data_IF_988087921457
#
_entry.id   IF_988087921457
#
_cell.length_a   1.000
_cell.length_b   1.000
_cell.length_c   1.000
_cell.angle_alpha   90.00
_cell.angle_beta   90.00
_cell.angle_gamma   90.00
#
_symmetry.space_group_name_H-M   'P 1'
#
loop_
_entity.id
_entity.type
_entity.pdbx_description
1 polymer ?
#
# COMPACT_ATOMS: atom_id res chain seq x y z
N UNK A 1 -15.96 -5.48 -24.56
CA UNK A 1 -15.55 -4.67 -23.38
C UNK A 1 -14.07 -5.18 -22.73
N UNK A 2 -13.46 -4.41 -22.64
CA UNK A 2 -11.87 -5.00 -21.95
C UNK A 2 -12.03 -5.25 -20.76
N UNK A 3 -11.72 -6.69 -20.41
CA UNK A 3 -11.35 -7.20 -19.32
C UNK A 3 -11.33 -6.22 -18.75
N UNK A 4 -11.12 -6.70 -17.20
CA UNK A 4 -10.42 -5.69 -16.20
C UNK A 4 -9.41 -6.69 -15.73
N UNK A 5 -8.44 -6.12 -16.34
CA UNK A 5 -7.32 -6.35 -15.89
C UNK A 5 -6.74 -6.50 -14.64
N UNK A 6 -6.93 -7.02 -13.68
CA UNK A 6 -6.50 -7.53 -12.53
C UNK A 6 -5.06 -8.02 -12.23
N UNK A 7 -4.42 -7.14 -12.36
CA UNK A 7 -2.83 -8.22 -13.07
C UNK A 7 -2.01 -8.98 -12.95
N UNK A 8 -1.84 -8.48 -14.35
CA UNK A 8 -1.26 -9.69 -15.46
C UNK A 8 -0.55 -10.21 -14.22
N UNK A 9 -0.24 -11.36 -14.00
CA UNK A 9 0.31 -11.86 -12.63
C UNK A 9 1.48 -11.92 -12.41
N UNK A 10 2.07 -10.95 -13.03
CA UNK A 10 3.58 -10.53 -12.90
C UNK A 10 3.68 -9.17 -12.60
N UNK A 11 2.87 -7.94 -12.59
CA UNK A 11 2.94 -7.05 -12.34
C UNK A 11 3.00 -6.66 -10.61
N UNK A 12 1.50 -7.43 -10.21
CA UNK A 12 1.74 -7.10 -8.79
C UNK A 12 2.53 -8.08 -8.24
N UNK A 13 2.99 -9.22 -8.18
CA UNK A 13 3.96 -9.66 -7.48
C UNK A 13 5.42 -9.01 -8.07
N UNK A 14 5.96 -8.21 -8.91
CA UNK A 14 7.06 -7.38 -9.08
C UNK A 14 7.07 -6.59 -7.63
N UNK A 15 5.55 -6.01 -7.49
CA UNK A 15 5.69 -5.03 -6.58
C UNK A 15 5.80 -5.25 -5.25
N UNK A 16 4.99 -6.71 -5.16
CA UNK A 16 5.33 -7.02 -3.48
C UNK A 16 6.61 -7.39 -3.31
N UNK A 17 7.13 -8.41 -4.69
CA UNK A 17 8.90 -8.48 -4.02
C UNK A 17 9.66 -7.35 -3.79
N UNK A 18 9.45 -6.13 -4.80
CA UNK A 18 10.54 -5.21 -4.61
C UNK A 18 10.00 -4.41 -2.99
N UNK A 19 8.50 -4.27 -3.23
CA UNK A 19 8.50 -2.61 -1.54
C UNK A 19 8.45 -4.21 -0.51
N UNK A 20 8.22 -5.36 -0.80
CA UNK A 20 8.48 -6.22 0.92
C UNK A 20 9.63 -6.64 1.07
N UNK A 21 10.54 -6.70 -0.23
CA UNK A 21 11.90 -7.58 0.30
C UNK A 21 12.73 -5.54 0.75
N UNK A 22 12.17 -4.52 0.28
CA UNK A 22 13.35 -3.12 0.81
C UNK A 22 12.67 -2.80 2.45
N UNK A 23 11.02 -2.66 2.71
CA UNK A 23 10.91 -3.02 3.31
C UNK A 23 11.19 -3.78 4.90
N UNK A 24 11.46 -5.23 4.33
CA UNK A 24 12.02 -5.95 5.02
C UNK A 24 13.29 -6.00 5.48
N UNK A 25 13.95 -6.00 6.47
CA UNK A 25 15.05 -6.32 7.27
C UNK A 25 15.44 -7.74 6.61
N UNK A 26 16.92 -8.04 6.27
CA UNK A 26 17.29 -9.53 6.19
C UNK A 26 17.17 -10.32 7.38
N UNK A 27 17.32 -9.92 8.68
CA UNK A 27 17.21 -10.51 10.10
C UNK A 27 15.77 -10.55 10.01
N UNK A 28 14.43 -9.50 10.19
CA UNK A 28 13.29 -9.94 10.75
C UNK A 28 12.38 -10.08 9.46
N UNK A 29 11.91 -11.63 10.16
CA UNK A 29 10.89 -11.74 9.13
C UNK A 29 9.32 -11.19 10.22
N UNK A 30 9.10 -10.44 10.02
CA UNK A 30 7.99 -9.90 10.81
C UNK A 30 6.96 -10.24 10.30
N UNK A 31 5.94 -10.36 10.05
CA UNK A 31 4.55 -10.45 9.52
C UNK A 31 3.82 -9.64 9.33
N UNK A 32 3.32 -10.10 7.18
CA UNK A 32 2.55 -9.25 7.01
C UNK A 32 1.15 -9.40 6.72
N UNK A 33 0.25 -7.95 7.01
CA UNK A 33 -1.13 -8.45 7.07
C UNK A 33 -1.36 -8.37 5.31
N UNK A 34 -2.10 -9.24 4.53
CA UNK A 34 -2.30 -9.19 2.64
C UNK A 34 -3.46 -9.13 3.05
N UNK A 35 -4.20 -8.49 2.31
CA UNK A 35 -5.89 -8.16 1.84
C UNK A 35 -6.08 -8.36 0.13
N UNK A 36 -7.26 -9.16 0.32
CA UNK A 36 -7.66 -8.09 -1.16
C UNK A 36 -8.78 -7.83 -1.06
N UNK A 37 -9.06 -6.93 -1.92
CA UNK A 37 -10.34 -5.84 -2.55
C UNK A 37 -11.01 -6.10 -3.70
N UNK A 38 -12.24 -5.98 -4.58
CA UNK A 38 -12.75 -5.71 -5.13
C UNK A 38 -12.78 -6.60 -6.06
N UNK A 39 -13.28 -8.16 -5.83
CA UNK A 39 -13.77 -9.30 -6.04
C UNK A 39 -15.52 -8.82 -6.37
N UNK A 40 -16.24 -10.41 -6.96
CA UNK A 40 -17.47 -10.08 -6.63
C UNK A 40 -17.99 -10.39 -5.25
N UNK A 41 -17.48 -10.77 -4.33
CA UNK A 41 -17.79 -10.68 -3.29
C UNK A 41 -17.82 -9.34 -2.26
N UNK A 42 -16.59 -8.89 -1.85
CA UNK A 42 -16.18 -7.79 -1.52
C UNK A 42 -16.87 -6.42 -2.21
N UNK A 43 -16.72 -6.83 -3.62
CA UNK A 43 -17.08 -5.26 -4.62
C UNK A 43 -16.60 -4.11 -4.19
N UNK A 44 -17.31 -3.52 -3.68
CA UNK A 44 -16.70 -1.40 -2.84
C UNK A 44 -16.42 -1.23 -1.40
N UNK A 45 -17.16 -2.59 -0.63
CA UNK A 45 -17.47 -2.41 0.18
C UNK A 45 -16.98 -3.14 1.43
N UNK A 46 -15.61 -4.00 1.60
CA UNK A 46 -14.88 -4.85 2.12
C UNK A 46 -13.82 -5.30 1.81
N UNK A 47 -13.04 -5.78 2.64
CA UNK A 47 -11.58 -6.75 2.30
C UNK A 47 -11.40 -7.82 2.60
N UNK A 48 -11.14 -9.09 2.00
CA UNK A 48 -10.68 -10.33 2.82
C UNK A 48 -9.22 -10.46 2.90
N UNK A 49 -9.51 -11.43 3.92
CA UNK A 49 -8.11 -11.97 3.64
C UNK A 49 -7.19 -12.79 3.19
N UNK A 50 -5.67 -13.02 3.29
CA UNK A 50 -5.23 -13.87 2.25
C UNK A 50 -5.07 -15.13 2.59
N UNK A 51 -5.33 -15.03 4.25
CA UNK A 51 -5.56 -16.29 4.91
C UNK A 51 -6.84 -16.61 5.51
N UNK A 52 -7.26 -17.53 5.24
CA UNK A 52 -8.78 -17.83 5.78
C UNK A 52 -8.72 -17.61 7.38
N UNK A 53 -7.82 -17.94 8.31
CA UNK A 53 -8.35 -17.72 9.52
C UNK A 53 -7.99 -16.31 9.65
N UNK A 54 -7.55 -15.56 8.93
CA UNK A 54 -7.25 -14.19 9.44
C UNK A 54 -5.51 -13.57 9.94
N UNK A 55 -5.02 -14.47 10.08
CA UNK A 55 -3.38 -14.66 10.49
C UNK A 55 -2.43 -13.76 9.06
N UNK A 56 -1.44 -13.38 9.63
CA UNK A 56 -0.72 -12.54 8.84
C UNK A 56 0.09 -13.78 8.21
N UNK A 57 0.73 -13.21 6.67
CA UNK A 57 1.88 -13.81 6.40
C UNK A 57 2.91 -13.66 7.31
N UNK A 58 4.02 -14.82 7.06
CA UNK A 58 5.18 -15.12 7.34
C UNK A 58 6.20 -14.92 6.67
N UNK A 59 5.98 -13.53 6.29
CA UNK A 59 6.69 -12.54 5.33
C UNK A 59 6.47 -12.50 3.99
N UNK A 60 7.28 -11.74 2.87
CA UNK A 60 6.88 -11.74 1.66
C UNK A 60 6.86 -12.74 0.44
N UNK A 61 7.93 -13.91 1.15
CA UNK A 61 7.47 -14.96 0.11
C UNK A 61 5.82 -15.83 0.30
N UNK A 62 5.55 -15.75 1.55
CA UNK A 62 4.45 -16.33 2.04
C UNK A 62 3.29 -15.37 1.29
N UNK A 63 3.50 -13.97 0.84
CA UNK A 63 2.82 -12.84 0.71
C UNK A 63 2.14 -13.56 -1.23
N UNK A 64 3.46 -14.11 -1.42
CA UNK A 64 3.99 -14.17 -3.14
C UNK A 64 2.97 -15.41 -3.02
N UNK A 65 3.41 -16.31 -2.18
CA UNK A 65 2.26 -17.70 -2.80
C UNK A 65 1.13 -17.60 -2.72
N UNK A 66 0.36 -16.99 -1.45
CA UNK A 66 -0.78 -16.73 -1.36
C UNK A 66 -1.31 -16.06 -2.31
N UNK A 67 -0.51 -14.99 -3.18
CA UNK A 67 -1.33 -14.21 -4.16
C UNK A 67 -1.48 -15.39 -5.45
N UNK A 68 -0.45 -16.26 -5.74
CA UNK A 68 -0.50 -16.93 -6.87
C UNK A 68 -1.43 -18.24 -6.53
N UNK A 69 -1.76 -18.51 -5.52
CA UNK A 69 -2.70 -19.69 -4.96
C UNK A 69 -4.26 -18.97 -5.48
N UNK A 70 -4.72 -17.55 -4.52
CA UNK A 70 -6.15 -16.63 -4.64
C UNK A 70 -5.93 -16.00 -6.17
N UNK A 71 -5.22 -15.53 -6.71
CA UNK A 71 -5.67 -14.94 -7.77
C UNK A 71 -6.38 -15.73 -9.09
N UNK A 72 -6.11 -17.03 -9.35
CA UNK A 72 -6.39 -17.33 -10.59
C UNK A 72 -8.03 -17.89 -10.57
N UNK A 73 -8.68 -17.70 -8.89
CA UNK A 73 -9.95 -18.24 -8.14
C UNK A 73 -10.89 -16.85 -8.44
N UNK A 74 -10.11 -15.46 -8.31
CA UNK A 74 -10.98 -14.55 -7.61
C UNK A 74 -11.49 -13.97 -8.97
N UNK A 75 -12.90 -13.76 -8.87
CA UNK A 75 -13.72 -13.33 -10.03
C UNK A 75 -13.99 -11.55 -9.54
N UNK A 76 -13.09 -10.47 -10.62
CA UNK A 76 -13.23 -9.32 -10.49
C UNK A 76 -14.72 -8.56 -10.73
N UNK A 77 -15.02 -7.75 -9.75
CA UNK A 77 -16.20 -6.95 -10.40
C UNK A 77 -16.29 -6.16 -9.04
N UNK A 78 -17.18 -4.70 -9.88
CA UNK A 78 -17.46 -3.66 -8.68
C UNK A 78 -16.34 -2.40 -9.18
N UNK A 79 -16.67 -1.41 -8.53
CA UNK A 79 -15.76 0.08 -8.55
C UNK A 79 -15.18 -0.11 -7.62
N UNK A 80 -13.99 0.67 -8.24
CA UNK A 80 -12.24 0.53 -7.02
C UNK A 80 -12.77 1.62 -6.28
N UNK A 81 -12.85 1.00 -5.04
CA UNK A 81 -12.94 1.58 -4.18
C UNK A 81 -11.40 1.59 -2.96
N UNK A 82 -10.94 2.78 -2.51
CA UNK A 82 -9.62 2.38 -1.04
C UNK A 82 -10.24 2.64 0.05
N UNK A 83 -11.53 3.11 0.49
CA UNK A 83 -11.78 3.30 1.73
C UNK A 83 -12.18 2.15 2.68
N UNK A 84 -12.21 1.18 2.38
CA UNK A 84 -12.68 -0.33 3.08
C UNK A 84 -10.96 -0.54 4.04
N UNK A 85 -10.34 -0.46 2.75
CA UNK A 85 -8.93 -0.78 3.06
C UNK A 85 -7.73 -0.51 3.98
N UNK A 86 -7.84 1.36 3.68
CA UNK A 86 -7.75 2.27 4.15
C UNK A 86 -8.30 2.20 5.84
N UNK A 87 -9.58 1.99 6.21
CA UNK A 87 -10.48 2.32 6.99
C UNK A 87 -9.56 0.92 8.32
N UNK A 88 -9.69 -0.37 7.16
CA UNK A 88 -9.16 -1.60 7.95
C UNK A 88 -7.57 -1.03 8.48
N UNK A 89 -6.97 -0.75 7.74
CA UNK A 89 -5.60 -0.02 8.13
C UNK A 89 -5.53 0.67 9.34
N UNK A 90 -6.56 1.98 9.57
CA UNK A 90 -6.48 2.68 10.50
C UNK A 90 -6.72 2.18 11.96
N UNK A 91 -7.66 0.90 11.72
CA UNK A 91 -7.70 0.23 12.78
C UNK A 91 -6.59 -0.65 13.38
N UNK A 92 -6.05 -1.10 12.03
CA UNK A 92 -4.68 -1.95 12.51
C UNK A 92 -3.63 -0.98 13.33
N UNK A 93 -3.74 0.51 12.76
CA UNK A 93 -2.47 1.17 13.01
C UNK A 93 -2.70 2.07 14.39
N UNK A 94 -4.53 1.78 15.23
CA UNK A 94 -4.83 1.99 16.27
C UNK A 94 -5.03 0.97 17.03
N UNK A 95 -4.61 -0.24 16.64
CA UNK A 95 -4.53 -1.52 17.73
C UNK A 95 -2.95 -1.46 18.10
N UNK A 96 -1.89 -1.22 17.00
CA UNK A 96 -0.71 -1.81 17.35
C UNK A 96 0.28 -0.23 17.60
N UNK A 97 -0.37 0.76 18.39
CA UNK A 97 0.34 2.35 18.08
C UNK A 97 1.71 2.48 17.76
N UNK A 98 2.03 1.65 16.67
CA UNK A 98 3.21 1.53 15.83
C UNK A 98 2.68 2.68 14.46
N UNK A 99 3.71 2.78 13.84
CA UNK A 99 3.84 3.33 12.19
C UNK A 99 3.59 2.16 11.51
N UNK A 100 2.67 2.53 10.65
CA UNK A 100 1.86 1.64 9.58
C UNK A 100 2.57 1.88 8.24
N UNK A 101 2.37 1.34 7.21
CA UNK A 101 2.59 1.53 5.97
C UNK A 101 1.58 0.60 4.87
N UNK A 102 0.91 1.21 4.24
CA UNK A 102 -0.44 0.88 3.53
C UNK A 102 0.36 0.78 2.28
N UNK A 103 0.19 -0.27 1.51
CA UNK A 103 0.98 -0.24 -0.06
C UNK A 103 -0.57 -0.84 -0.56
N UNK A 104 -1.16 -0.36 -1.16
CA UNK A 104 -2.35 -0.69 -2.20
C UNK A 104 -2.05 -0.66 -3.82
N UNK A 105 -2.27 -1.62 -4.31
CA UNK A 105 -1.43 -2.12 -5.61
C UNK A 105 -2.82 -2.06 -6.19
N UNK A 106 -2.76 -1.62 -7.51
CA UNK A 106 -4.42 -1.07 -8.39
C UNK A 106 -4.12 -0.98 -9.71
N UNK A 107 -4.62 -1.98 -10.64
CA UNK A 107 -4.76 -1.86 -12.29
C UNK A 107 -5.68 -0.27 -12.53
N UNK A 108 -6.30 -0.18 -11.71
CA UNK A 108 -7.50 1.13 -12.27
C UNK A 108 -7.10 1.98 -11.24
N UNK A 109 -7.84 3.15 -11.78
CA UNK A 109 -7.87 4.67 -11.08
C UNK A 109 -9.03 4.76 -9.78
N UNK A 110 -9.30 5.07 -9.26
CA UNK A 110 -10.46 5.11 -8.08
C UNK A 110 -11.25 5.74 -8.55
N UNK A 111 -12.75 5.01 -8.43
CA UNK A 111 -13.84 5.50 -8.98
C UNK A 111 -14.74 5.92 -8.00
N UNK A 112 -14.34 5.29 -6.72
CA UNK A 112 -15.45 5.89 -5.51
C UNK A 112 -14.58 7.35 -4.85
N UNK A 113 -14.30 8.07 -5.49
CA UNK A 113 -13.70 9.37 -4.73
C UNK A 113 -13.90 9.76 -3.61
N UNK A 114 -14.62 10.46 -3.65
CA UNK A 114 -15.47 11.04 -2.17
C UNK A 114 -14.96 10.53 -0.70
N UNK A 115 -15.62 8.86 -1.34
CA UNK A 115 -14.90 7.80 -0.03
C UNK A 115 -13.70 7.84 0.31
N UNK A 116 -12.79 7.21 -0.80
CA UNK A 116 -11.99 6.85 -0.59
C UNK A 116 -10.53 8.42 -0.16
N UNK A 117 -11.10 9.78 -0.34
CA UNK A 117 -10.80 11.27 0.29
C UNK A 117 -11.63 11.34 1.72
N UNK A 118 -12.28 10.87 2.02
CA UNK A 118 -12.61 10.52 3.73
C UNK A 118 -11.49 9.75 4.18
N UNK A 119 -11.17 8.99 3.69
CA UNK A 119 -10.81 7.81 4.62
C UNK A 119 -9.12 8.43 4.50
N UNK A 120 -8.77 8.83 3.33
CA UNK A 120 -7.09 9.42 3.37
C UNK A 120 -6.92 10.35 4.64
N UNK A 121 -8.20 11.22 4.48
CA UNK A 121 -8.30 11.93 5.52
C UNK A 121 -8.18 12.11 6.93
N UNK A 122 -9.33 10.76 7.47
CA UNK A 122 -9.29 10.29 8.12
C UNK A 122 -8.21 9.73 8.74
N UNK A 123 -7.29 8.59 7.86
CA UNK A 123 -6.05 7.62 8.30
C UNK A 123 -4.82 8.94 8.58
N UNK A 124 -4.42 10.40 8.34
CA UNK A 124 -3.86 11.23 8.53
C UNK A 124 -3.71 11.57 10.58
N UNK A 125 -5.11 10.95 10.56
CA UNK A 125 -4.98 11.11 12.31
C UNK A 125 -4.31 10.10 12.92
N UNK A 126 -3.71 9.44 12.21
CA UNK A 126 -3.18 7.89 13.22
C UNK A 126 -1.36 7.86 12.06
N UNK A 127 -0.92 7.26 12.97
CA UNK A 127 0.11 6.64 12.54
C UNK A 127 0.53 6.28 11.06
N UNK A 128 -0.34 6.25 10.31
CA UNK A 128 -0.52 5.78 8.71
C UNK A 128 -0.16 6.49 7.84
N UNK A 129 0.75 5.41 6.98
CA UNK A 129 1.69 6.21 6.00
C UNK A 129 1.01 5.11 4.84
N UNK A 130 0.37 5.76 3.32
CA UNK A 130 -0.51 5.29 2.66
C UNK A 130 -0.02 5.56 0.88
N UNK A 131 0.76 4.59 0.52
CA UNK A 131 1.26 4.42 -0.96
C UNK A 131 0.41 3.41 -1.79
N UNK A 132 0.25 4.08 -2.77
CA UNK A 132 -0.85 3.59 -3.89
C UNK A 132 -0.20 3.52 -5.19
N UNK A 133 0.47 2.21 -5.41
CA UNK A 133 0.93 1.49 -6.74
C UNK A 133 0.51 1.28 -8.16
N UNK A 134 -0.05 2.28 -9.23
CA UNK A 134 -0.73 2.27 -10.09
C UNK A 134 0.30 0.50 -10.78
N UNK A 135 -0.23 -0.06 -11.06
CA UNK A 135 0.17 -1.23 -12.31
C UNK A 135 -0.89 -1.15 -13.89
N UNK A 136 0.00 -1.54 -14.92
CA UNK A 136 -1.04 -1.78 -15.38
C UNK A 136 -0.61 -0.21 -16.60
N UNK A 137 -1.86 -0.40 -17.55
CA UNK A 137 -1.60 0.94 -18.80
C UNK A 137 -2.50 2.05 -18.15
N UNK A 138 -2.74 1.71 -17.44
CA UNK A 138 -3.60 3.27 -16.52
C UNK A 138 -4.98 3.21 -17.53
N UNK A 139 -5.45 4.52 -17.78
CA UNK A 139 -5.15 5.85 -17.48
C UNK A 139 -4.76 6.42 -16.00
N UNK A 140 -3.18 7.06 -15.69
CA UNK A 140 -3.14 7.65 -14.03
C UNK A 140 -3.75 9.04 -13.91
N UNK A 141 -3.81 9.57 -15.15
CA UNK A 141 -4.00 11.08 -15.06
C UNK A 141 -4.97 11.66 -13.95
N UNK A 142 -6.09 11.15 -13.57
CA UNK A 142 -7.21 11.15 -12.08
C UNK A 142 -6.51 10.58 -10.98
N UNK A 143 -5.28 9.40 -10.92
CA UNK A 143 -4.70 9.77 -9.67
C UNK A 143 -3.75 10.56 -9.51
N UNK A 144 -2.60 11.44 -10.54
CA UNK A 144 -2.00 12.22 -10.39
C UNK A 144 -2.83 13.61 -9.86
N UNK A 145 -3.65 13.94 -10.68
CA UNK A 145 -4.93 15.15 -9.91
C UNK A 145 -5.19 14.95 -8.87
N UNK A 146 -5.90 13.95 -8.10
CA UNK A 146 -6.58 12.89 -6.78
C UNK A 146 -5.41 13.17 -5.66
N UNK A 147 -4.07 13.22 -6.17
CA UNK A 147 -3.08 13.21 -4.99
C UNK A 147 -3.09 15.03 -4.83
N UNK A 148 -2.98 16.22 -5.94
CA UNK A 148 -3.03 17.16 -6.10
C UNK A 148 -4.45 17.97 -5.36
N UNK A 149 -5.30 16.84 -5.32
CA UNK A 149 -6.99 17.72 -5.06
C UNK A 149 -7.24 17.20 -3.65
N UNK A 150 -6.05 16.45 -3.00
CA UNK A 150 -7.14 15.72 -1.75
C UNK A 150 -6.57 17.30 -0.61
N UNK A 151 -8.04 17.33 0.56
CA UNK A 151 -8.11 18.31 1.27
C UNK A 151 -7.35 18.32 2.16
N UNK A 152 -6.56 19.44 3.15
CA UNK A 152 -5.79 19.83 4.07
C UNK A 152 -6.24 18.54 5.30
N UNK A 153 -4.93 17.54 5.51
CA UNK A 153 -5.00 16.84 6.59
C UNK A 153 -4.10 16.98 7.77
N UNK A 154 -3.88 16.32 8.71
CA UNK A 154 -2.44 16.34 9.46
C UNK A 154 -0.93 16.56 8.90
N UNK A 155 -0.84 15.24 8.08
CA UNK A 155 0.42 15.68 7.90
C UNK A 155 -0.27 14.84 5.95
N UNK A 156 1.42 15.41 5.36
CA UNK A 156 0.87 14.87 3.87
C UNK A 156 1.18 12.96 4.15
N UNK A 157 0.33 12.16 4.17
CA UNK A 157 0.05 10.54 4.29
C UNK A 157 -0.03 9.56 3.11
N UNK A 158 -0.26 10.18 2.13
CA UNK A 158 -0.93 9.70 0.83
C UNK A 158 0.18 9.82 -0.28
N UNK A 159 1.01 8.57 -1.10
CA UNK A 159 1.94 8.79 -2.18
C UNK A 159 0.95 8.30 -2.99
N UNK A 160 0.77 8.43 -4.62
CA UNK A 160 0.57 7.52 -6.05
C UNK A 160 1.98 7.75 -7.05
N UNK A 161 2.53 6.25 -7.05
CA UNK A 161 3.66 6.16 -8.19
C UNK A 161 2.68 4.86 -9.19
N UNK A 162 3.07 5.25 -9.90
CA UNK A 162 3.05 4.42 -11.61
C UNK A 162 4.08 3.97 -11.89
N UNK A 163 4.52 2.64 -11.54
CA UNK A 163 5.01 1.50 -11.56
C UNK A 163 5.36 1.27 -13.44
N UNK A 164 4.77 1.55 -14.39
CA UNK A 164 5.16 1.61 -15.46
C UNK A 164 6.18 2.64 -15.96
N UNK A 165 5.61 4.21 -15.17
CA UNK A 165 6.00 5.03 -16.02
C UNK A 165 7.70 5.13 -15.02
N UNK A 166 7.50 4.89 -13.95
CA UNK A 166 9.10 4.81 -13.36
C UNK A 166 9.98 3.47 -13.68
N UNK A 167 9.91 2.85 -13.91
CA UNK A 167 10.66 1.49 -14.78
C UNK A 167 11.06 1.82 -16.02
N UNK A 168 9.83 2.77 -16.87
CA UNK A 168 10.73 2.83 -18.36
C UNK A 168 11.94 4.68 -17.87
N UNK A 169 11.23 5.30 -17.03
CA UNK A 169 12.05 6.15 -16.17
C UNK A 169 13.94 5.78 -15.85
N UNK A 170 14.34 4.63 -15.33
CA UNK A 170 14.92 3.76 -14.61
C UNK A 170 15.27 2.37 -15.80
N UNK A 171 16.01 2.60 -16.91
CA UNK A 171 15.74 0.96 -17.65
C UNK A 171 16.95 0.83 -17.17
N UNK A 172 17.75 1.20 -16.79
CA UNK A 172 19.22 -0.13 -16.21
C UNK A 172 18.84 -0.35 -14.38
N UNK A 173 18.07 -0.44 -13.81
CA UNK A 173 17.85 -0.36 -12.12
C UNK A 173 16.65 0.00 -12.28
N UNK A 174 15.40 -0.30 -12.66
CA UNK A 174 13.94 -0.65 -12.41
C UNK A 174 13.51 -1.05 -11.57
N UNK A 175 13.89 -1.65 -10.92
CA UNK A 175 13.56 -2.40 -9.50
C UNK A 175 13.80 -1.41 -8.34
N UNK A 176 15.26 -0.73 -8.87
CA UNK A 176 15.76 0.32 -7.46
C UNK A 176 14.92 1.60 -7.60
N UNK A 177 14.44 1.94 -8.50
CA UNK A 177 13.97 3.27 -9.09
C UNK A 177 12.81 3.07 -8.92
N UNK A 178 12.10 2.08 -8.91
CA UNK A 178 10.80 1.83 -8.21
C UNK A 178 10.58 1.60 -6.95
N UNK A 179 11.26 0.97 -6.06
CA UNK A 179 11.63 1.26 -4.88
C UNK A 179 11.94 2.58 -4.41
N UNK A 180 12.96 3.15 -4.89
CA UNK A 180 13.21 4.59 -4.43
C UNK A 180 11.84 5.85 -4.64
N UNK A 181 11.26 5.68 -5.81
CA UNK A 181 9.70 6.65 -6.27
C UNK A 181 8.69 6.28 -5.23
N UNK A 182 8.58 4.92 -4.96
CA UNK A 182 7.91 4.40 -3.83
C UNK A 182 7.85 4.81 -2.27
N UNK A 183 8.92 4.63 -2.21
CA UNK A 183 9.37 4.86 -0.12
C UNK A 183 10.26 6.42 -0.23
N UNK A 184 9.86 7.32 -1.22
CA UNK A 184 10.30 8.61 -1.04
C UNK A 184 9.88 9.57 -0.18
N UNK A 185 8.58 9.27 0.21
CA UNK A 185 8.44 10.37 1.36
C UNK A 185 7.71 9.51 2.53
N UNK A 186 7.84 8.31 2.68
CA UNK A 186 8.86 7.49 3.82
C UNK A 186 8.76 8.25 5.34
N UNK A 187 10.32 8.85 4.70
CA UNK A 187 11.15 9.77 5.25
C UNK A 187 10.33 10.67 6.48
N UNK A 188 9.99 11.29 5.25
CA UNK A 188 9.27 13.09 5.77
C UNK A 188 7.72 11.96 6.23
N UNK A 189 6.95 11.69 6.17
CA UNK A 189 6.04 11.08 6.72
C UNK A 189 6.22 10.76 8.58
N UNK A 190 6.96 9.95 8.63
CA UNK A 190 7.98 9.32 9.86
C UNK A 190 8.50 10.55 10.87
N UNK A 191 9.01 11.33 9.71
CA UNK A 191 9.22 12.77 11.03
C UNK A 191 8.05 13.71 11.45
N UNK A 192 7.21 13.95 10.38
CA UNK A 192 6.08 14.35 10.80
C UNK A 192 4.72 13.26 11.82
N UNK A 193 4.78 12.44 12.22
CA UNK A 193 3.93 10.78 12.79
C UNK A 193 4.93 11.22 14.22
N UNK A 194 6.05 11.35 14.13
CA UNK A 194 6.42 11.59 15.42
C UNK A 194 6.63 13.06 15.81
N UNK A 195 6.71 14.02 15.37
CA UNK A 195 6.18 15.77 15.50
C UNK A 195 4.95 16.00 16.05
N UNK A 196 3.87 15.42 15.38
CA UNK A 196 2.25 15.10 15.47
C UNK A 196 2.01 13.98 17.03
N UNK A 197 3.05 13.13 17.03
CA UNK A 197 2.58 12.59 18.80
C UNK A 197 1.80 11.78 18.23
N UNK A 198 1.41 11.05 17.29
CA UNK A 198 0.98 9.80 16.56
C UNK A 198 1.36 8.47 17.24
N UNK A 199 2.65 8.31 17.62
CA UNK A 199 2.93 6.71 17.94
C UNK A 199 2.26 6.95 19.46
N UNK A 200 1.45 5.61 20.09
CA UNK A 200 1.53 5.65 21.26
C UNK A 200 3.02 5.00 22.45
N UNK A 201 2.72 5.92 23.24
CA UNK A 201 3.88 6.03 24.06
C UNK A 201 4.47 4.99 25.09
N UNK A 202 3.76 3.48 24.92
CA UNK A 202 3.90 2.45 25.77
C UNK A 202 4.35 1.14 25.10
N UNK A 203 4.57 1.52 23.77
CA UNK A 203 5.65 0.36 22.90
C UNK A 203 6.48 0.71 22.70
N UNK A 204 7.78 0.28 23.09
CA UNK A 204 9.01 0.75 23.35
C UNK A 204 9.52 1.25 21.62
N UNK A 205 10.21 2.51 21.51
CA UNK A 205 10.92 2.75 20.04
C UNK A 205 11.46 1.32 18.96
N UNK A 206 10.58 0.35 18.50
CA UNK A 206 11.45 -0.15 17.55
C UNK A 206 10.99 0.45 16.08
N UNK A 207 10.80 1.32 15.76
CA UNK A 207 11.56 1.69 14.32
C UNK A 207 12.75 1.09 14.10
N UNK A 208 13.07 -0.14 13.02
CA UNK A 208 14.48 -0.29 12.56
C UNK A 208 15.06 1.07 12.33
N UNK A 209 16.29 1.23 13.07
CA UNK A 209 16.79 2.12 12.84
C UNK A 209 17.61 1.77 11.51
N UNK A 210 17.56 0.83 10.94
CA UNK A 210 17.97 0.21 9.93
C UNK A 210 17.61 0.41 8.61
N UNK A 211 16.54 1.54 8.82
CA UNK A 211 15.79 1.72 7.47
C UNK A 211 16.66 2.72 6.90
N UNK A 212 17.17 3.99 8.13
CA UNK A 212 17.98 5.14 7.55
C UNK A 212 19.31 4.82 7.56
N UNK A 213 20.00 3.57 7.61
CA UNK A 213 21.40 3.53 7.78
C UNK A 213 21.72 3.00 6.39
N UNK A 214 20.99 2.23 5.84
CA UNK A 214 21.11 1.21 4.18
C UNK A 214 20.58 2.31 3.11
N UNK A 215 20.56 4.49 3.26
CA UNK A 215 19.96 4.60 2.71
C UNK A 215 21.20 6.35 2.48
N UNK A 216 21.56 5.74 2.83
CA UNK A 216 23.08 6.55 3.05
C UNK A 216 24.58 6.35 2.07
#
# INVERSE_FOLDING_TARGET
MPLPIWISSSHGQIVISIIGRTLQSRKSKKPIRAFGFGDSFTADRCVFTFLPDGSPCRGVGHVLERYKEITPELVLGGPTNFAPIIYHAIRQAKASGTCQILVIIADGQVTSEKETTQAIVEASKYALSIIVVGVGDGPWEAMEHYKAALPKRRFENFHFVNLNQVTCDNPEQPALGFATAALAHIPDQLAAIRRLGLLQRDGGDVIPQEIVEDMS
#
